data_IF_784265747379
#
_entry.id   IF_784265747379
#
_cell.length_a   1.000
_cell.length_b   1.000
_cell.length_c   1.000
_cell.angle_alpha   90.00
_cell.angle_beta   90.00
_cell.angle_gamma   90.00
#
_symmetry.space_group_name_H-M   'P 1'
#
loop_
_entity.id
_entity.type
_entity.pdbx_description
1 polymer ?
#
# COMPACT_ATOMS: atom_id res chain seq x y z
N UNK A 1 -30.11 -13.53 -18.41
CA UNK A 1 -28.52 -13.62 -18.98
C UNK A 1 -28.51 -12.07 -19.78
N UNK A 2 -26.72 -11.49 -19.19
CA UNK A 2 -27.02 -10.23 -19.43
C UNK A 2 -26.47 -10.30 -21.09
N UNK A 3 -26.53 -8.64 -21.89
CA UNK A 3 -25.90 -8.72 -23.00
C UNK A 3 -24.53 -8.69 -23.04
N UNK A 4 -23.59 -9.06 -22.11
CA UNK A 4 -22.30 -9.40 -22.00
C UNK A 4 -21.99 -11.15 -22.13
N UNK A 5 -22.80 -11.54 -21.80
CA UNK A 5 -22.39 -12.88 -21.92
C UNK A 5 -22.63 -13.60 -23.27
N UNK A 6 -23.43 -13.09 -23.84
CA UNK A 6 -23.97 -13.29 -25.61
C UNK A 6 -22.76 -12.98 -26.18
N UNK A 7 -22.09 -11.66 -25.67
CA UNK A 7 -21.26 -10.79 -26.37
C UNK A 7 -19.95 -12.42 -26.48
N UNK A 8 -19.51 -12.00 -25.18
CA UNK A 8 -18.50 -13.69 -24.95
C UNK A 8 -18.38 -15.11 -25.35
N UNK A 9 -19.47 -15.22 -25.78
CA UNK A 9 -20.36 -16.32 -27.10
C UNK A 9 -19.70 -16.10 -28.00
N UNK A 10 -20.31 -15.25 -28.67
CA UNK A 10 -19.61 -14.83 -30.02
C UNK A 10 -18.14 -14.22 -29.65
N UNK A 11 -17.18 -14.15 -29.22
CA UNK A 11 -15.54 -13.85 -29.47
C UNK A 11 -15.24 -15.74 -29.66
N UNK A 12 -14.07 -15.16 -30.58
CA UNK A 12 -13.26 -16.26 -30.96
C UNK A 12 -12.42 -17.21 -29.34
N UNK A 13 -12.43 -18.19 -29.40
CA UNK A 13 -11.61 -18.84 -28.18
C UNK A 13 -10.46 -18.18 -27.37
N UNK A 14 -9.63 -17.52 -28.33
CA UNK A 14 -8.54 -16.67 -27.97
C UNK A 14 -8.75 -15.81 -26.96
N UNK A 15 -9.69 -14.86 -27.81
CA UNK A 15 -10.09 -13.72 -27.15
C UNK A 15 -11.11 -14.09 -25.55
N UNK A 16 -11.31 -15.04 -25.41
CA UNK A 16 -12.25 -15.68 -24.11
C UNK A 16 -11.59 -15.22 -23.38
N UNK A 17 -10.17 -16.12 -23.42
CA UNK A 17 -8.89 -16.42 -22.86
C UNK A 17 -9.03 -14.82 -22.08
N UNK A 18 -8.59 -14.37 -22.54
CA UNK A 18 -8.24 -12.44 -22.32
C UNK A 18 -8.94 -11.88 -21.73
N UNK A 19 -10.23 -12.74 -21.69
CA UNK A 19 -11.66 -12.05 -20.86
C UNK A 19 -11.62 -12.24 -19.82
N UNK A 20 -11.33 -13.88 -19.64
CA UNK A 20 -11.14 -14.50 -18.61
C UNK A 20 -10.17 -13.88 -17.64
N UNK A 21 -9.04 -13.85 -18.29
CA UNK A 21 -7.62 -12.83 -17.60
C UNK A 21 -8.04 -11.38 -16.81
N UNK A 22 -9.01 -11.04 -17.71
CA UNK A 22 -9.58 -9.43 -17.51
C UNK A 22 -9.89 -9.56 -16.31
N UNK A 23 -10.94 -10.64 -16.26
CA UNK A 23 -12.54 -10.23 -14.99
C UNK A 23 -11.44 -11.14 -14.02
N UNK A 24 -10.39 -11.79 -13.74
CA UNK A 24 -9.39 -11.97 -12.93
C UNK A 24 -8.41 -11.16 -11.99
N UNK A 25 -7.98 -9.87 -13.08
CA UNK A 25 -7.49 -9.28 -13.02
C UNK A 25 -8.71 -7.70 -12.26
N UNK A 26 -9.72 -7.40 -12.94
CA UNK A 26 -10.78 -6.84 -12.05
C UNK A 26 -10.93 -7.10 -10.85
N UNK A 27 -11.23 -8.26 -10.07
CA UNK A 27 -11.49 -9.03 -9.13
C UNK A 27 -10.77 -9.07 -8.49
N UNK A 28 -8.98 -9.45 -8.93
CA UNK A 28 -8.24 -9.07 -7.72
C UNK A 28 -7.85 -7.71 -7.18
N UNK A 29 -8.14 -6.58 -8.42
CA UNK A 29 -7.61 -5.30 -8.56
C UNK A 29 -8.36 -4.54 -7.57
N UNK A 30 -10.03 -4.85 -7.59
CA UNK A 30 -10.74 -4.30 -6.76
C UNK A 30 -12.24 -4.89 -6.32
N UNK A 31 -11.90 -6.13 -5.92
CA UNK A 31 -12.41 -7.12 -4.78
C UNK A 31 -11.39 -7.19 -3.53
N UNK A 32 -10.56 -7.85 -3.84
CA UNK A 32 -9.55 -7.93 -2.94
C UNK A 32 -8.95 -6.61 -2.54
N UNK A 33 -8.09 -6.12 -3.11
CA UNK A 33 -8.37 -4.65 -2.73
C UNK A 33 -8.99 -3.73 -2.71
N UNK A 34 -10.17 -3.84 -2.99
CA UNK A 34 -11.39 -2.85 -2.60
C UNK A 34 -11.89 -2.73 -1.01
N UNK A 35 -11.65 -4.44 -0.16
CA UNK A 35 -12.02 -4.68 1.04
C UNK A 35 -10.64 -3.85 2.00
N UNK A 36 -9.57 -3.91 1.13
CA UNK A 36 -8.46 -3.06 1.90
C UNK A 36 -8.67 -1.42 1.65
N UNK A 37 -9.46 -1.25 3.05
CA UNK A 37 -10.05 0.63 3.59
C UNK A 37 -8.39 0.68 3.15
N UNK A 38 -7.91 1.64 2.37
CA UNK A 38 -6.83 2.17 1.87
C UNK A 38 -6.26 2.46 3.45
N UNK A 39 -4.98 1.24 3.67
CA UNK A 39 -4.15 1.39 4.68
C UNK A 39 -3.49 3.06 4.71
N UNK A 40 -4.10 3.90 5.14
CA UNK A 40 -3.44 5.22 5.10
C UNK A 40 -2.55 4.70 6.18
N UNK A 41 -1.15 5.53 5.35
CA UNK A 41 -0.29 4.82 6.13
C UNK A 41 -0.07 5.62 7.56
N UNK A 42 -0.10 4.74 8.60
CA UNK A 42 -0.83 5.16 9.94
C UNK A 42 -0.26 6.12 11.05
N UNK A 43 0.87 6.35 10.37
CA UNK A 43 2.20 7.02 11.03
C UNK A 43 2.15 6.58 12.60
N UNK A 44 2.36 5.69 12.87
CA UNK A 44 2.22 5.62 14.23
C UNK A 44 3.62 5.95 15.51
N UNK A 45 4.67 5.55 14.25
CA UNK A 45 5.88 6.54 14.42
C UNK A 45 5.91 7.87 14.98
N UNK A 46 5.00 8.58 14.25
CA UNK A 46 4.99 9.96 14.58
C UNK A 46 4.53 10.69 15.81
N UNK A 47 5.44 11.50 16.75
CA UNK A 47 5.53 11.51 18.42
C UNK A 47 6.25 10.68 19.12
N UNK A 48 6.41 9.46 18.50
CA UNK A 48 6.89 8.76 19.76
C UNK A 48 8.15 8.77 20.56
N UNK A 49 8.93 9.72 20.22
CA UNK A 49 10.15 10.42 21.21
C UNK A 49 9.16 12.07 21.46
N UNK A 50 8.53 11.91 21.65
CA UNK A 50 7.86 13.18 22.12
C UNK A 50 8.27 13.56 23.34
N UNK A 51 8.05 12.71 24.76
CA UNK A 51 8.38 12.81 25.56
C UNK A 51 10.01 12.87 25.93
N UNK A 52 10.91 12.70 25.10
CA UNK A 52 12.30 13.12 25.07
C UNK A 52 12.59 14.53 24.86
N UNK A 53 11.56 15.35 24.11
CA UNK A 53 11.95 16.39 23.64
C UNK A 53 12.58 17.39 24.98
N UNK A 54 11.77 17.23 26.06
CA UNK A 54 11.94 18.01 27.18
C UNK A 54 13.34 17.68 27.99
N UNK A 55 13.73 16.43 27.62
CA UNK A 55 15.04 16.04 28.46
C UNK A 55 16.10 16.05 27.39
N UNK A 56 15.94 16.23 25.97
CA UNK A 56 17.03 16.59 24.92
C UNK A 56 16.99 17.22 24.40
N UNK A 57 17.72 18.65 24.30
CA UNK A 57 18.06 19.86 23.29
C UNK A 57 18.81 18.81 22.07
N UNK A 58 18.48 20.10 20.92
CA UNK A 58 19.26 19.32 19.49
C UNK A 58 20.36 19.49 19.83
N UNK A 59 21.15 20.55 20.55
CA UNK A 59 22.52 20.71 20.21
C UNK A 59 23.21 19.70 21.49
N UNK A 60 22.64 18.88 22.56
CA UNK A 60 23.04 17.97 23.60
C UNK A 60 23.22 16.59 22.58
N UNK A 61 22.08 16.40 21.87
CA UNK A 61 22.19 15.03 20.94
C UNK A 61 23.16 15.06 20.10
N UNK A 62 23.61 16.92 19.34
CA UNK A 62 24.50 16.97 18.21
C UNK A 62 25.79 16.44 19.23
N UNK A 63 26.23 16.60 20.19
CA UNK A 63 27.19 16.27 21.34
C UNK A 63 27.36 14.83 21.51
N UNK A 64 26.12 14.42 21.87
CA UNK A 64 26.43 12.89 22.64
C UNK A 64 26.49 12.13 20.68
N UNK A 65 25.78 12.92 19.84
CA UNK A 65 26.26 11.74 18.31
C UNK A 65 27.81 11.84 17.90
N UNK A 66 28.49 12.91 17.81
CA UNK A 66 29.81 13.52 17.62
C UNK A 66 30.81 12.48 18.65
N UNK A 67 30.04 12.10 20.35
CA UNK A 67 31.06 11.57 20.94
C UNK A 67 30.51 9.83 20.16
N UNK A 68 29.72 9.60 20.18
CA UNK A 68 29.21 8.23 19.51
C UNK A 68 29.76 7.62 18.31
N UNK A 69 30.43 8.80 17.55
CA UNK A 69 31.30 8.23 16.16
C UNK A 69 32.39 8.65 16.15
N UNK A 70 32.85 9.31 17.54
CA UNK A 70 34.60 9.60 17.42
C UNK A 70 35.03 8.65 18.71
N UNK A 71 34.34 7.45 19.20
CA UNK A 71 35.58 6.43 19.52
C UNK A 71 35.63 5.31 18.21
#
# INVERSE_FOLDING_TARGET
MGKLAQKIRELPPELQREVEDFVDFLSTKYIQNGNNKKKTFAFDWEGALADLRDQYTSVGLQHESLKWWGD
#
